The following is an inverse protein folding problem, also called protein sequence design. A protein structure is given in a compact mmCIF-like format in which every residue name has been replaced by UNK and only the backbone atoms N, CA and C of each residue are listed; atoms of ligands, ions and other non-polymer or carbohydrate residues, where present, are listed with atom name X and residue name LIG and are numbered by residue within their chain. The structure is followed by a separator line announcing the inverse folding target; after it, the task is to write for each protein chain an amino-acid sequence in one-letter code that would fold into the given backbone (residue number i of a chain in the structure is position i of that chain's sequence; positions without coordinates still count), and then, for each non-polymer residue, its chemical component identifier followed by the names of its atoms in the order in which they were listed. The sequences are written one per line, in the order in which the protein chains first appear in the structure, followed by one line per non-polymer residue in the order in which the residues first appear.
data_IF_977239421839
#
_entry.id   IF_977239421839
#
_cell.length_a   1.000
_cell.length_b   1.000
_cell.length_c   1.000
_cell.angle_alpha   90.00
_cell.angle_beta   90.00
_cell.angle_gamma   90.00
#
_symmetry.space_group_name_H-M   'P 1'
#
loop_
_entity.id
_entity.type
_entity.pdbx_description
1 polymer ?
#
# COMPACT_ATOMS: atom_id res chain seq x y z
N UNK A 1 56.64 -30.46 -78.68
CA UNK A 1 55.91 -30.48 -77.24
C UNK A 1 56.06 -29.04 -76.51
N UNK A 2 55.08 -28.42 -76.12
CA UNK A 2 55.79 -26.96 -75.77
C UNK A 2 54.63 -26.89 -73.93
N UNK A 3 55.62 -26.50 -73.12
CA UNK A 3 55.37 -26.30 -72.00
C UNK A 3 54.51 -25.01 -71.71
N UNK A 4 53.39 -25.26 -71.16
CA UNK A 4 52.43 -23.87 -70.58
C UNK A 4 52.75 -23.24 -69.66
N UNK A 5 53.27 -22.14 -70.25
CA UNK A 5 53.12 -21.12 -68.74
C UNK A 5 51.97 -20.53 -68.18
N UNK A 6 51.73 -21.27 -66.90
CA UNK A 6 50.60 -20.61 -66.08
C UNK A 6 51.06 -19.59 -65.59
N UNK A 7 49.83 -17.99 -65.50
CA UNK A 7 50.57 -16.85 -64.58
C UNK A 7 50.06 -16.78 -63.67
N UNK A 8 51.09 -16.35 -62.91
CA UNK A 8 50.99 -16.29 -61.64
C UNK A 8 49.49 -14.90 -61.07
N UNK A 9 48.80 -15.31 -59.94
CA UNK A 9 47.36 -14.57 -59.99
C UNK A 9 48.59 -13.93 -58.25
N UNK A 10 48.20 -12.47 -58.32
CA UNK A 10 48.63 -11.89 -57.21
C UNK A 10 47.41 -12.06 -56.08
N UNK A 11 47.23 -12.10 -54.86
CA UNK A 11 46.40 -12.42 -53.59
C UNK A 11 46.17 -10.99 -53.96
N UNK A 12 44.88 -10.80 -54.38
CA UNK A 12 43.81 -9.54 -53.65
C UNK A 12 43.46 -9.63 -51.82
N UNK A 13 44.13 -8.30 -51.59
CA UNK A 13 43.73 -7.76 -50.07
C UNK A 13 42.33 -7.82 -49.99
N UNK A 14 41.51 -7.88 -49.11
CA UNK A 14 40.11 -7.24 -49.08
C UNK A 14 40.09 -5.72 -48.20
N UNK A 15 38.86 -4.96 -48.87
CA UNK A 15 38.95 -3.50 -48.62
C UNK A 15 38.85 -3.66 -47.05
N UNK A 16 39.69 -2.77 -46.84
CA UNK A 16 38.83 -2.18 -45.36
C UNK A 16 37.55 -2.46 -45.11
N UNK A 17 37.01 -2.93 -44.08
CA UNK A 17 35.66 -2.92 -43.67
C UNK A 17 35.49 -1.43 -43.46
N UNK A 18 33.92 -1.43 -43.65
CA UNK A 18 33.26 -0.03 -43.64
C UNK A 18 33.16 0.29 -42.41
N UNK A 19 32.80 0.95 -41.72
CA UNK A 19 32.71 1.42 -40.32
C UNK A 19 31.22 0.82 -40.10
N UNK A 20 30.55 0.32 -39.55
CA UNK A 20 29.80 -0.56 -39.28
C UNK A 20 28.62 0.95 -38.58
N UNK A 21 27.17 1.26 -38.98
CA UNK A 21 26.56 2.31 -38.54
C UNK A 21 26.56 1.64 -36.65
N UNK A 22 26.92 2.54 -36.38
CA UNK A 22 26.21 2.49 -34.46
C UNK A 22 24.71 1.71 -34.57
N UNK A 23 25.38 0.17 -34.02
CA UNK A 23 23.64 -0.29 -33.74
C UNK A 23 22.73 0.23 -32.80
N UNK A 24 21.80 0.87 -33.26
CA UNK A 24 20.56 1.90 -32.69
C UNK A 24 19.82 0.69 -31.91
N UNK A 25 19.90 -0.67 -31.52
CA UNK A 25 18.83 -1.36 -31.76
C UNK A 25 19.28 -1.99 -30.14
N UNK A 26 19.99 -1.47 -29.32
CA UNK A 26 20.35 -1.35 -27.85
C UNK A 26 21.32 -0.16 -27.21
N UNK A 27 20.08 0.58 -27.14
CA UNK A 27 20.36 1.77 -26.18
C UNK A 27 20.17 1.34 -24.93
N UNK A 28 21.98 0.70 -24.49
CA UNK A 28 22.05 0.88 -23.12
C UNK A 28 22.31 2.00 -22.48
N UNK A 29 21.16 2.70 -22.45
CA UNK A 29 21.08 3.70 -21.36
C UNK A 29 22.57 3.96 -20.49
N UNK A 30 23.46 4.42 -20.37
CA UNK A 30 24.62 4.80 -19.61
C UNK A 30 24.39 5.65 -18.93
N UNK A 31 23.88 5.77 -17.99
CA UNK A 31 23.04 6.33 -16.96
C UNK A 31 24.95 7.10 -16.12
N UNK A 32 25.28 8.20 -16.81
CA UNK A 32 27.20 8.69 -16.46
C UNK A 32 26.36 10.20 -16.54
N UNK A 33 25.63 10.60 -15.38
CA UNK A 33 25.90 12.43 -15.60
C UNK A 33 24.74 12.79 -14.18
N UNK A 34 25.62 13.09 -13.47
CA UNK A 34 24.76 12.96 -11.58
C UNK A 34 23.74 14.65 -11.47
N UNK A 35 23.81 15.48 -12.26
CA UNK A 35 23.11 16.70 -12.51
C UNK A 35 22.14 16.99 -12.31
N UNK A 36 21.44 16.73 -13.93
CA UNK A 36 20.76 16.13 -14.60
C UNK A 36 19.45 15.06 -14.12
N UNK A 37 19.88 14.21 -13.20
CA UNK A 37 18.44 13.10 -13.13
C UNK A 37 18.06 13.21 -12.06
N UNK A 38 16.57 13.58 -12.57
CA UNK A 38 15.33 13.82 -11.56
C UNK A 38 15.18 12.56 -11.37
N UNK A 39 15.09 12.72 -9.58
CA UNK A 39 14.86 11.77 -8.62
C UNK A 39 13.37 10.50 -9.59
N UNK A 40 13.97 9.24 -9.91
CA UNK A 40 12.93 8.54 -10.13
C UNK A 40 11.64 8.53 -9.32
N UNK A 41 11.85 9.03 -8.38
CA UNK A 41 10.66 8.99 -7.05
C UNK A 41 9.93 10.30 -7.01
N UNK A 42 10.17 11.12 -7.81
CA UNK A 42 9.81 12.60 -7.45
C UNK A 42 8.41 12.88 -7.48
N UNK A 43 8.08 13.87 -6.66
CA UNK A 43 6.16 13.71 -6.58
C UNK A 43 5.90 14.58 -7.49
N UNK A 44 4.64 14.39 -7.93
CA UNK A 44 4.32 15.20 -8.68
C UNK A 44 3.54 14.50 -9.98
N UNK A 45 2.35 15.01 -10.47
CA UNK A 45 2.11 14.25 -11.95
C UNK A 45 2.78 14.44 -13.44
N UNK A 46 3.91 15.03 -13.27
CA UNK A 46 4.65 15.41 -14.48
C UNK A 46 5.36 14.64 -14.92
N UNK A 47 5.76 13.45 -14.42
CA UNK A 47 6.96 12.38 -14.35
C UNK A 47 6.59 11.18 -14.86
N UNK A 48 7.09 10.73 -16.01
CA UNK A 48 6.70 9.28 -16.26
C UNK A 48 5.47 8.94 -16.64
N UNK A 49 5.09 7.89 -17.63
CA UNK A 49 3.53 7.28 -17.93
C UNK A 49 3.89 6.25 -16.58
N UNK A 50 2.38 6.37 -16.53
CA UNK A 50 2.20 5.36 -14.88
C UNK A 50 1.41 4.43 -15.74
N UNK A 51 1.67 2.98 -15.64
CA UNK A 51 1.49 1.89 -15.85
C UNK A 51 0.18 0.92 -15.31
N UNK A 52 -0.48 0.20 -16.56
CA UNK A 52 -1.19 -0.27 -15.90
C UNK A 52 -0.98 -1.64 -15.86
N UNK A 53 -1.29 -2.67 -15.13
CA UNK A 53 -0.55 -3.89 -15.03
C UNK A 53 -0.27 -4.93 -16.35
N UNK A 54 -1.40 -4.84 -17.16
CA UNK A 54 -1.16 -5.48 -18.66
C UNK A 54 -0.20 -5.01 -20.04
N UNK A 55 0.18 -3.65 -19.18
CA UNK A 55 0.92 -2.81 -20.22
C UNK A 55 2.37 -3.05 -19.47
N UNK A 56 2.58 -3.31 -18.58
CA UNK A 56 3.80 -3.97 -17.19
C UNK A 56 3.97 -5.03 -17.93
N UNK A 57 3.36 -5.85 -18.35
CA UNK A 57 3.54 -7.41 -18.50
C UNK A 57 4.06 -7.30 -20.35
N UNK A 58 2.76 -6.08 -20.81
CA UNK A 58 3.42 -6.26 -22.22
C UNK A 58 4.91 -5.45 -22.90
N UNK A 59 5.09 -4.77 -21.60
CA UNK A 59 6.31 -3.62 -21.77
C UNK A 59 7.68 -4.36 -21.74
N UNK A 60 7.48 -5.57 -20.93
CA UNK A 60 8.24 -6.20 -20.01
C UNK A 60 9.28 -5.47 -18.74
N UNK A 61 8.10 -4.42 -18.17
CA UNK A 61 8.95 -3.07 -17.46
C UNK A 61 9.68 -3.85 -16.20
N UNK A 62 10.46 -3.25 -15.62
CA UNK A 62 11.56 -3.52 -14.24
C UNK A 62 10.94 -2.99 -13.77
N UNK A 63 10.04 -3.26 -12.83
CA UNK A 63 9.40 -2.40 -11.64
C UNK A 63 10.29 -2.60 -10.36
N UNK A 64 10.75 -1.07 -9.86
CA UNK A 64 11.42 -0.90 -8.49
C UNK A 64 10.43 -0.50 -7.50
N UNK A 65 10.76 -0.88 -6.49
CA UNK A 65 10.26 -0.25 -5.43
C UNK A 65 10.70 1.00 -4.78
N UNK A 66 9.92 1.86 -4.26
CA UNK A 66 10.44 2.79 -3.54
C UNK A 66 11.60 2.78 -1.90
N UNK A 67 12.72 3.28 -2.33
CA UNK A 67 13.42 2.90 -0.65
C UNK A 67 12.39 3.05 0.42
N UNK A 68 11.55 3.96 0.55
CA UNK A 68 10.79 4.50 2.06
C UNK A 68 9.95 3.08 2.41
N UNK A 69 9.45 2.58 1.25
CA UNK A 69 8.76 1.30 1.65
C UNK A 69 9.38 0.07 1.49
N UNK A 70 10.65 -0.08 1.33
CA UNK A 70 11.20 -1.38 1.27
C UNK A 70 11.61 -1.92 2.78
N UNK A 71 11.85 -2.91 2.58
CA UNK A 71 13.11 -2.98 3.92
C UNK A 71 14.19 -2.21 4.23
N UNK A 72 14.27 -2.25 5.70
CA UNK A 72 15.88 -1.71 5.54
C UNK A 72 17.19 -2.35 5.18
N UNK A 73 17.69 -1.41 4.72
CA UNK A 73 19.18 -2.32 4.39
C UNK A 73 20.29 -1.88 5.28
N UNK A 74 21.59 -2.28 4.80
CA UNK A 74 22.46 -1.96 5.92
C UNK A 74 23.06 -0.53 5.71
N UNK A 75 22.88 0.47 5.06
CA UNK A 75 22.73 1.53 4.41
C UNK A 75 22.14 2.13 5.50
N UNK A 76 22.25 3.38 6.01
CA UNK A 76 21.70 4.01 6.88
C UNK A 76 20.45 4.99 6.02
N UNK A 77 20.00 4.19 5.32
CA UNK A 77 18.81 5.05 4.52
C UNK A 77 18.15 4.97 5.45
N UNK A 78 16.67 5.78 4.69
CA UNK A 78 15.61 6.60 5.63
C UNK A 78 14.59 5.23 5.47
N UNK A 79 13.97 4.39 6.31
CA UNK A 79 12.69 3.82 6.10
C UNK A 79 11.93 4.00 7.51
N UNK A 80 10.54 3.17 7.28
CA UNK A 80 9.23 3.42 7.66
C UNK A 80 9.20 2.29 8.95
N UNK A 81 8.98 2.69 10.42
CA UNK A 81 9.33 1.94 11.47
C UNK A 81 7.44 2.51 11.91
N UNK A 82 6.92 1.04 11.99
CA UNK A 82 5.21 0.47 12.23
C UNK A 82 5.20 -0.43 13.00
N UNK A 83 4.15 -0.64 13.52
CA UNK A 83 3.67 -1.81 14.36
C UNK A 83 2.36 -1.43 13.60
N UNK A 84 1.94 -2.29 13.01
CA UNK A 84 0.78 -2.35 12.03
C UNK A 84 -0.57 -2.40 12.45
N UNK A 85 -0.45 -3.35 14.19
CA UNK A 85 -1.68 -3.06 14.16
C UNK A 85 -2.36 -1.97 15.08
N UNK A 86 -1.41 -1.42 14.96
CA UNK A 86 -2.16 0.72 15.38
C UNK A 86 -2.07 1.67 14.22
N UNK A 87 -3.10 2.73 14.48
CA UNK A 87 -3.11 3.51 12.95
C UNK A 87 -2.11 3.77 12.08
N UNK A 88 -2.24 4.40 10.91
CA UNK A 88 -0.85 5.04 10.11
C UNK A 88 -0.62 6.25 11.07
N UNK A 89 -1.34 6.42 12.23
CA UNK A 89 -0.27 8.15 12.77
C UNK A 89 0.46 7.87 13.64
N UNK A 90 0.90 6.39 13.55
CA UNK A 90 1.78 5.99 14.95
C UNK A 90 2.81 5.11 13.44
N UNK A 91 3.04 5.52 12.57
CA UNK A 91 4.45 5.23 11.59
C UNK A 91 5.19 6.57 11.26
N UNK A 92 6.39 5.94 11.51
CA UNK A 92 7.50 7.11 11.50
C UNK A 92 8.42 6.95 11.06
N UNK A 93 9.18 7.46 9.82
CA UNK A 93 10.61 7.39 9.23
C UNK A 93 11.57 7.50 10.41
N UNK A 94 12.96 7.20 10.59
CA UNK A 94 13.96 7.12 11.18
C UNK A 94 14.66 7.77 11.32
N UNK A 95 15.03 8.60 10.15
CA UNK A 95 15.87 9.78 10.39
C UNK A 95 15.35 11.33 10.70
N UNK A 96 14.21 11.35 11.03
CA UNK A 96 13.56 12.30 11.72
C UNK A 96 13.35 12.88 13.12
N UNK A 97 13.98 14.29 13.06
CA UNK A 97 13.86 14.77 14.74
C UNK A 97 12.33 14.57 15.20
N UNK A 98 11.24 14.47 13.92
CA UNK A 98 9.94 14.41 14.78
C UNK A 98 8.86 13.26 14.52
N UNK A 99 9.58 12.31 14.41
CA UNK A 99 8.61 10.95 14.01
C UNK A 99 8.29 11.02 13.41
N UNK A 100 7.57 11.76 12.50
CA UNK A 100 6.69 11.64 11.62
C UNK A 100 6.83 11.23 10.12
N UNK A 101 6.46 10.50 9.29
CA UNK A 101 6.30 10.36 7.76
C UNK A 101 5.15 10.85 6.89
N UNK A 102 5.21 12.34 7.26
CA UNK A 102 4.61 13.56 5.99
C UNK A 102 5.44 13.29 4.85
N UNK A 103 6.58 13.45 5.49
CA UNK A 103 7.37 13.59 4.02
C UNK A 103 7.67 12.22 2.90
N UNK A 104 7.35 12.13 1.96
CA UNK A 104 7.18 11.30 1.27
C UNK A 104 5.91 9.99 1.09
N UNK A 105 4.92 10.58 1.98
CA UNK A 105 3.90 9.81 1.76
C UNK A 105 2.95 10.28 0.00
N UNK A 106 3.66 11.28 -0.48
CA UNK A 106 2.81 11.56 -1.39
C UNK A 106 4.08 10.96 -2.75
N UNK A 107 4.93 10.41 -2.51
CA UNK A 107 5.97 9.84 -3.50
C UNK A 107 4.86 8.80 -3.85
N UNK A 108 5.41 8.36 -5.34
CA UNK A 108 4.94 6.89 -6.47
C UNK A 108 5.88 5.85 -5.45
N UNK A 109 4.90 4.83 -5.16
CA UNK A 109 5.60 3.51 -4.65
C UNK A 109 6.30 2.76 -5.15
N UNK A 110 5.91 2.88 -6.44
CA UNK A 110 6.76 2.21 -7.26
C UNK A 110 8.00 2.92 -8.77
N UNK A 111 8.51 2.83 -10.06
CA UNK A 111 9.21 3.01 -10.64
C UNK A 111 9.76 1.69 -11.53
N UNK A 112 8.80 1.96 -12.99
CA UNK A 112 7.63 3.12 -13.00
C UNK A 112 6.62 3.11 -12.37
N UNK A 113 5.68 4.02 -12.25
CA UNK A 113 4.64 4.21 -11.86
C UNK A 113 3.56 3.36 -12.18
N UNK A 114 2.48 3.22 -10.86
CA UNK A 114 1.73 1.96 -11.30
C UNK A 114 0.41 2.55 -10.68
N UNK A 115 -0.32 1.95 -11.60
CA UNK A 115 -1.83 2.31 -11.67
C UNK A 115 -2.66 1.37 -9.94
N UNK A 116 -2.01 0.29 -10.04
CA UNK A 116 -2.72 -1.00 -9.25
C UNK A 116 -1.30 -1.71 -9.01
N UNK A 117 -1.55 -2.12 -7.63
CA UNK A 117 -0.69 -3.21 -6.73
C UNK A 117 -1.13 -4.15 -6.12
N UNK A 118 -0.66 -5.37 -6.48
CA UNK A 118 -1.17 -6.29 -5.27
C UNK A 118 -0.07 -6.35 -4.41
N UNK A 119 -0.50 -6.70 -2.97
CA UNK A 119 0.28 -6.68 -1.78
C UNK A 119 -0.29 -8.51 -1.44
N UNK A 120 0.56 -9.61 -0.99
CA UNK A 120 0.38 -10.76 -0.59
C UNK A 120 1.47 -10.97 0.68
N UNK A 121 1.40 -11.93 1.83
CA UNK A 121 2.46 -12.01 2.04
C UNK A 121 2.58 -13.76 2.98
N UNK A 122 3.66 -13.72 3.77
CA UNK A 122 3.37 -15.78 3.73
C UNK A 122 3.01 -15.02 5.81
N UNK A 123 2.48 -13.97 6.13
CA UNK A 123 1.62 -14.11 7.44
C UNK A 123 0.73 -14.23 7.26
N UNK A 124 -0.48 -14.22 6.38
CA UNK A 124 -1.40 -14.14 5.95
C UNK A 124 -2.04 -14.74 4.80
N UNK A 125 -2.92 -15.18 4.28
CA UNK A 125 -3.53 -15.97 3.12
C UNK A 125 -4.52 -14.65 2.12
N UNK A 126 -4.57 -13.30 2.40
CA UNK A 126 -5.03 -12.66 1.75
C UNK A 126 -4.70 -11.60 0.56
N UNK A 127 -4.86 -10.86 -0.23
CA UNK A 127 -4.54 -10.26 -1.14
C UNK A 127 -5.18 -9.17 -0.99
N UNK A 128 -4.07 -8.04 -0.34
CA UNK A 128 -4.64 -6.73 -0.69
C UNK A 128 -4.03 -5.69 -1.97
N UNK A 129 -5.25 -5.22 -2.25
CA UNK A 129 -5.35 -4.23 -3.67
C UNK A 129 -5.49 -2.88 -3.27
N UNK A 130 -4.51 -2.86 -4.00
CA UNK A 130 -4.23 -0.86 -3.79
C UNK A 130 -4.18 -0.43 -5.13
N UNK A 131 -5.13 0.70 -5.28
CA UNK A 131 -5.54 1.45 -6.33
C UNK A 131 -5.33 2.66 -6.31
N UNK A 132 -4.36 3.60 -7.29
CA UNK A 132 -3.84 5.03 -7.37
C UNK A 132 -5.37 5.93 -7.30
N UNK A 133 -5.41 6.83 -6.66
CA UNK A 133 -6.28 7.18 -6.15
C UNK A 133 -6.29 8.57 -7.40
N UNK A 134 -5.07 8.92 -7.68
CA UNK A 134 -4.77 10.15 -9.04
C UNK A 134 -4.34 9.20 -9.59
N UNK A 135 -4.75 8.87 -10.68
CA UNK A 135 -4.25 8.33 -12.23
C UNK A 135 -3.12 8.30 -12.98
N UNK A 136 -2.86 9.67 -12.97
CA UNK A 136 -1.70 10.70 -13.31
C UNK A 136 -0.38 10.46 -12.43
N UNK A 137 -0.36 10.02 -11.12
CA UNK A 137 0.77 9.81 -10.24
C UNK A 137 1.34 8.52 -10.02
N UNK A 138 -0.06 7.72 -9.89
CA UNK A 138 -0.04 6.33 -9.86
C UNK A 138 0.13 6.19 -8.27
N UNK A 139 0.03 4.85 -7.48
CA UNK A 139 -0.33 4.30 -6.21
C UNK A 139 1.10 5.11 -5.82
N UNK A 140 0.88 5.63 -4.45
CA UNK A 140 1.47 6.42 -3.43
C UNK A 140 2.13 6.07 -2.06
N UNK A 141 2.94 6.00 -1.79
CA UNK A 141 4.09 5.54 -0.22
C UNK A 141 2.75 5.60 0.75
N UNK A 142 1.88 6.29 0.32
CA UNK A 142 0.85 6.77 1.71
C UNK A 142 -0.09 5.86 1.13
N UNK A 143 -0.66 5.62 -0.13
CA UNK A 143 -1.94 4.82 -0.37
C UNK A 143 -1.82 3.16 0.10
N UNK A 144 -0.23 2.81 -0.03
CA UNK A 144 0.11 1.63 0.32
C UNK A 144 0.17 1.17 1.76
N UNK A 145 0.25 2.22 2.49
CA UNK A 145 0.66 2.28 4.11
C UNK A 145 -1.20 2.32 4.34
N UNK A 146 -1.75 3.42 4.01
CA UNK A 146 -3.13 3.30 4.02
C UNK A 146 -3.86 2.13 3.82
N UNK A 147 -3.91 1.78 3.00
CA UNK A 147 -4.79 0.70 2.64
C UNK A 147 -4.45 -0.71 3.19
N UNK A 148 -3.00 -1.04 3.94
CA UNK A 148 -2.75 -2.41 5.14
C UNK A 148 -3.29 -1.83 5.88
N UNK A 149 -3.18 -0.52 6.36
CA UNK A 149 -4.27 -0.31 7.96
C UNK A 149 -5.42 -0.68 7.85
N UNK A 150 -6.10 -0.09 6.83
CA UNK A 150 -7.62 -0.11 6.76
C UNK A 150 -7.91 -1.78 6.40
N UNK A 151 -6.87 -2.96 5.54
CA UNK A 151 -7.00 -3.74 5.43
C UNK A 151 -7.08 -5.05 6.65
N UNK A 152 -6.54 -4.81 7.80
CA UNK A 152 -5.58 -5.10 8.97
C UNK A 152 -7.11 -4.99 9.84
N UNK A 153 -7.55 -3.23 9.89
CA UNK A 153 -8.51 -3.26 10.81
C UNK A 153 -10.18 -3.55 10.39
N UNK A 154 -10.13 -4.07 9.44
CA UNK A 154 -11.68 -5.15 9.00
C UNK A 154 -11.69 -5.96 9.95
N UNK A 155 -12.69 -6.47 9.69
CA UNK A 155 -12.83 -8.12 10.00
C UNK A 155 -12.50 -9.64 9.45
N UNK A 156 -12.65 -10.62 10.47
CA UNK A 156 -12.42 -11.30 9.95
C UNK A 156 -13.32 -12.81 9.41
N UNK A 157 -13.72 -13.14 8.38
CA UNK A 157 -14.94 -13.58 8.45
C UNK A 157 -15.41 -15.26 9.09
N UNK A 158 -16.39 -15.82 9.18
CA UNK A 158 -16.45 -16.66 10.20
C UNK A 158 -15.61 -17.86 9.50
N UNK A 159 -16.21 -17.97 8.51
CA UNK A 159 -15.52 -19.27 7.23
C UNK A 159 -14.33 -19.29 7.34
N UNK A 160 -13.49 -17.98 7.09
CA UNK A 160 -12.25 -18.32 7.08
C UNK A 160 -11.30 -18.58 8.07
N UNK A 161 -11.90 -18.34 9.59
CA UNK A 161 -11.22 -18.66 11.03
C UNK A 161 -11.44 -20.22 11.42
N UNK A 162 -12.73 -20.61 10.76
CA UNK A 162 -13.31 -21.98 10.96
C UNK A 162 -12.00 -22.69 9.80
N UNK A 163 -11.85 -22.34 8.74
CA UNK A 163 -11.10 -23.00 8.03
C UNK A 163 -9.62 -23.11 8.47
N UNK A 164 -9.26 -22.40 9.78
CA UNK A 164 -8.03 -22.31 9.87
C UNK A 164 -7.39 -23.73 11.08
N UNK A 165 -6.61 -24.50 10.68
CA UNK A 165 -5.95 -25.63 12.02
C UNK A 165 -5.74 -25.03 13.00
N UNK A 166 -6.79 -26.05 14.14
CA UNK A 166 -6.60 -25.61 15.44
C UNK A 166 -5.03 -25.11 16.18
N UNK A 167 -4.16 -25.62 15.46
CA UNK A 167 -3.36 -24.48 15.74
C UNK A 167 -3.02 -23.35 15.95
N UNK A 168 -2.98 -23.00 14.92
CA UNK A 168 -3.08 -21.38 14.38
C UNK A 168 -4.37 -20.83 14.83
N UNK A 169 -5.35 -21.70 14.82
CA UNK A 169 -6.72 -20.52 15.85
C UNK A 169 -6.06 -20.53 17.34
N UNK A 170 -5.61 -21.13 17.72
CA UNK A 170 -5.05 -20.77 19.28
C UNK A 170 -3.72 -19.75 19.23
N UNK A 171 -3.17 -19.57 18.27
CA UNK A 171 -2.27 -18.44 17.96
C UNK A 171 -3.09 -17.31 17.93
N UNK A 172 -4.12 -17.10 16.88
CA UNK A 172 -4.82 -15.89 16.32
C UNK A 172 -5.63 -15.47 17.82
N UNK A 173 -6.14 -16.80 18.73
CA UNK A 173 -6.83 -16.17 20.17
C UNK A 173 -5.79 -16.16 21.03
N UNK A 174 -4.96 -16.41 20.86
CA UNK A 174 -3.63 -15.25 21.92
C UNK A 174 -3.28 -13.93 21.18
N UNK A 175 -3.43 -14.21 20.17
CA UNK A 175 -3.41 -12.30 19.70
C UNK A 175 -4.27 -11.46 19.72
N UNK A 176 -5.63 -12.43 19.58
CA UNK A 176 -6.47 -11.76 19.57
C UNK A 176 -7.16 -11.21 21.46
N UNK A 177 -6.65 -11.92 22.38
CA UNK A 177 -6.68 -11.43 23.88
C UNK A 177 -5.60 -10.12 23.77
N UNK A 178 -4.23 -10.80 23.76
CA UNK A 178 -3.27 -9.63 23.52
C UNK A 178 -3.83 -8.73 23.52
N UNK A 179 -4.31 -8.13 22.02
CA UNK A 179 -4.17 -7.02 21.31
C UNK A 179 -5.23 -6.27 22.14
N UNK A 180 -5.89 -6.85 22.97
CA UNK A 180 -7.71 -6.03 23.65
C UNK A 180 -6.76 -5.99 24.86
N UNK A 181 -5.76 -6.46 25.91
CA UNK A 181 -5.42 -6.15 27.20
C UNK A 181 -5.22 -5.14 27.42
N UNK A 182 -4.78 -4.53 28.46
CA UNK A 182 -4.27 -3.26 28.94
C UNK A 182 -2.46 -3.42 28.91
N UNK A 183 -2.01 -3.91 27.96
CA UNK A 183 -0.50 -3.94 28.03
C UNK A 183 -0.44 -2.51 27.00
N UNK A 184 1.05 -1.51 27.52
CA UNK A 184 0.82 -0.85 26.99
C UNK A 184 1.18 -0.44 25.37
N UNK A 185 1.56 -1.85 24.31
CA UNK A 185 1.92 -2.09 23.51
C UNK A 185 1.11 -2.65 22.52
N UNK A 186 -0.02 -2.38 22.85
CA UNK A 186 -0.98 -3.18 22.24
C UNK A 186 -2.48 -1.65 21.75
N UNK A 187 -2.99 -1.66 21.13
CA UNK A 187 -4.06 -1.04 21.22
C UNK A 187 -5.41 -1.31 22.41
N UNK A 188 -5.45 -2.02 22.74
CA UNK A 188 -6.08 -2.19 23.89
C UNK A 188 -7.77 -2.26 23.50
N UNK A 189 -8.48 -1.90 24.37
CA UNK A 189 -9.95 -1.98 24.30
C UNK A 189 -10.56 -1.59 23.22
N UNK A 190 -9.66 -0.48 22.60
CA UNK A 190 -10.26 0.17 21.16
C UNK A 190 -10.69 -0.72 20.37
N UNK A 191 -10.50 -1.77 20.02
CA UNK A 191 -10.17 -2.66 18.74
C UNK A 191 -11.76 -3.42 18.70
N UNK A 192 -12.72 -3.15 19.65
CA UNK A 192 -13.93 -3.88 19.69
C UNK A 192 -13.57 -5.07 20.13
N UNK A 193 -14.99 -6.17 20.43
CA UNK A 193 -15.45 -7.43 20.94
C UNK A 193 -14.68 -8.72 19.57
N UNK A 194 -14.82 -7.55 18.42
CA UNK A 194 -15.07 -8.60 16.87
C UNK A 194 -13.45 -8.62 16.38
N UNK A 195 -13.27 -10.57 16.11
CA UNK A 195 -11.75 -10.53 15.63
C UNK A 195 -11.66 -10.12 14.46
N UNK A 196 -10.46 -9.35 14.23
CA UNK A 196 -9.97 -8.37 13.08
C UNK A 196 -8.93 -9.08 12.48
N UNK A 197 -8.37 -8.99 11.28
CA UNK A 197 -7.17 -9.18 10.58
C UNK A 197 -6.10 -8.85 11.18
N UNK A 198 -5.73 -7.82 11.86
CA UNK A 198 -4.34 -7.84 12.92
C UNK A 198 -4.44 -8.71 13.87
N UNK A 199 -5.40 -9.48 13.77
CA UNK A 199 -5.20 -11.04 15.09
C UNK A 199 -4.73 -11.85 14.52
N UNK A 200 -4.76 -12.01 13.06
CA UNK A 200 -4.29 -13.27 12.71
C UNK A 200 -2.55 -13.15 12.54
N UNK A 201 -2.70 -11.72 11.88
CA UNK A 201 -0.85 -11.61 11.78
C UNK A 201 0.41 -12.22 13.31
N UNK A 202 -0.74 -12.40 14.57
CA UNK A 202 0.58 -12.78 15.83
C UNK A 202 1.62 -11.88 16.11
N UNK A 203 2.47 -12.60 16.16
CA UNK A 203 3.38 -11.66 16.76
C UNK A 203 4.36 -10.95 15.92
N UNK A 204 3.91 -11.45 14.67
CA UNK A 204 4.68 -10.67 13.48
C UNK A 204 4.06 -9.31 12.60
N UNK A 205 3.66 -8.59 13.87
CA UNK A 205 3.16 -7.34 13.52
C UNK A 205 3.60 -5.76 12.92
N UNK A 206 4.78 -6.09 13.31
CA UNK A 206 6.03 -5.34 13.00
C UNK A 206 6.33 -4.78 11.14
N UNK A 207 5.75 -3.81 10.58
CA UNK A 207 6.40 -3.51 8.97
C UNK A 207 7.80 -3.52 8.84
N UNK A 208 7.67 -4.36 7.87
CA UNK A 208 9.60 -5.09 7.37
C UNK A 208 9.37 -4.51 5.94
N UNK A 209 8.43 -3.82 5.14
CA UNK A 209 8.88 -3.79 3.94
C UNK A 209 8.15 -4.33 2.70
N UNK A 210 8.10 -3.54 1.40
CA UNK A 210 7.69 -4.32 0.66
C UNK A 210 8.81 -5.01 -0.10
N UNK A 211 8.45 -6.37 -0.88
CA UNK A 211 9.83 -6.89 -1.82
C UNK A 211 9.33 -7.39 -2.97
N UNK A 212 9.89 -7.25 -4.30
CA UNK A 212 9.90 -8.22 -5.08
C UNK A 212 10.16 -9.71 -5.12
N UNK A 213 9.49 -10.64 -4.42
CA UNK A 213 9.68 -12.15 -4.21
C UNK A 213 8.69 -12.94 -5.48
N UNK A 214 9.18 -12.69 -7.06
CA UNK A 214 8.78 -13.38 -7.78
C UNK A 214 8.27 -15.39 -7.76
N UNK A 215 9.59 -15.88 -7.30
CA UNK A 215 9.29 -16.64 -6.77
C UNK A 215 8.08 -17.20 -5.57
N UNK A 216 7.95 -16.55 -4.40
CA UNK A 216 6.92 -16.73 -3.68
C UNK A 216 5.37 -16.06 -4.46
N UNK A 217 5.54 -15.08 -5.20
CA UNK A 217 4.00 -14.75 -6.07
C UNK A 217 3.99 -15.88 -6.97
N UNK A 218 4.99 -16.54 -7.66
CA UNK A 218 4.74 -18.24 -8.21
C UNK A 218 3.98 -18.88 -7.66
N UNK A 219 4.82 -18.90 -6.29
CA UNK A 219 4.05 -19.88 -5.03
C UNK A 219 2.49 -19.90 -4.75
N UNK A 220 2.43 -18.80 -4.48
CA UNK A 220 0.92 -18.62 -3.73
C UNK A 220 0.25 -18.09 -5.06
N UNK A 221 0.48 -17.60 -5.82
CA UNK A 221 -0.76 -17.52 -6.92
C UNK A 221 -0.76 -18.26 -8.00
N UNK A 222 0.04 -19.09 -8.13
CA UNK A 222 0.03 -20.10 -9.35
C UNK A 222 0.80 -19.57 -10.86
N UNK A 223 1.24 -17.86 -10.60
CA UNK A 223 1.92 -17.72 -11.76
C UNK A 223 2.46 -16.53 -11.59
N UNK A 224 3.45 -15.74 -11.80
CA UNK A 224 4.27 -14.73 -11.67
C UNK A 224 3.15 -13.20 -12.11
N UNK A 225 2.55 -13.19 -11.18
CA UNK A 225 1.26 -11.69 -11.70
C UNK A 225 2.02 -10.12 -11.52
N UNK A 226 1.88 -9.60 -12.41
CA UNK A 226 2.22 -8.37 -12.78
C UNK A 226 1.78 -7.37 -11.57
N UNK A 227 2.62 -6.26 -10.79
CA UNK A 227 2.57 -5.58 -10.20
C UNK A 227 2.10 -6.08 -8.65
N UNK A 228 2.63 -7.48 -8.39
CA UNK A 228 2.38 -8.05 -7.07
C UNK A 228 3.67 -8.09 -6.10
N UNK A 229 3.80 -7.50 -4.70
CA UNK A 229 4.42 -7.32 -4.19
C UNK A 229 4.41 -8.44 -3.14
N UNK A 230 5.61 -9.15 -1.78
CA UNK A 230 5.51 -9.40 -0.73
C UNK A 230 5.65 -8.32 0.10
N UNK A 231 4.62 -8.52 1.23
CA UNK A 231 4.91 -7.65 2.41
C UNK A 231 5.55 -7.94 3.64
N UNK A 232 6.62 -8.10 3.89
CA UNK A 232 7.63 -8.44 4.53
C UNK A 232 6.91 -8.21 6.36
N UNK A 233 6.55 -9.05 7.36
CA UNK A 233 5.76 -8.82 8.35
C UNK A 233 7.29 -9.33 9.55
N UNK A 234 7.81 -8.50 10.27
CA UNK A 234 8.93 -9.04 11.14
C UNK A 234 8.15 -9.01 12.81
N UNK A 235 8.78 -9.84 13.51
CA UNK A 235 8.18 -10.01 15.12
C UNK A 235 8.27 -8.32 15.86
N UNK A 236 7.16 -8.73 16.50
CA UNK A 236 7.21 -7.22 17.21
C UNK A 236 8.58 -7.42 18.41
N UNK A 237 9.51 -6.89 18.88
CA UNK A 237 10.42 -6.95 20.21
C UNK A 237 9.73 -6.27 20.82
N UNK A 238 9.21 -6.52 22.39
CA UNK A 238 8.95 -5.86 23.19
C UNK A 238 10.00 -4.43 22.84
N UNK A 239 8.58 -3.22 22.87
CA UNK A 239 8.98 -1.72 22.94
C UNK A 239 9.71 -1.66 24.47
N UNK A 240 10.95 -0.76 24.71
CA UNK A 240 11.58 0.01 25.64
C UNK A 240 10.25 1.25 26.11
N UNK A 241 10.50 1.19 27.19
CA UNK A 241 9.35 1.92 28.35
C UNK A 241 9.27 3.55 27.45
N UNK A 242 10.53 4.31 26.86
CA UNK A 242 10.36 5.48 26.65
C UNK A 242 9.57 5.07 24.91
N UNK A 243 9.62 4.29 24.20
CA UNK A 243 9.13 4.17 22.68
C UNK A 243 7.74 3.76 23.49
N UNK A 244 7.06 3.23 24.67
CA UNK A 244 6.05 2.79 24.52
C UNK A 244 5.02 3.94 25.44
N UNK A 245 6.09 4.81 26.15
CA UNK A 245 5.34 6.06 26.89
C UNK A 245 5.17 6.90 24.81
N UNK A 246 6.26 7.34 24.43
CA UNK A 246 5.89 8.24 23.36
C UNK A 246 4.80 7.67 21.91
N UNK A 247 4.58 6.64 21.76
CA UNK A 247 3.42 5.80 21.29
C UNK A 247 2.09 6.14 21.81
N UNK A 248 1.95 5.50 23.28
CA UNK A 248 0.67 5.80 23.62
C UNK A 248 0.29 8.09 23.73
N UNK A 249 1.29 8.65 23.38
CA UNK A 249 1.46 10.22 23.24
C UNK A 249 0.20 10.48 22.47
N UNK A 250 1.62 9.89 21.06
CA UNK A 250 0.83 9.87 19.61
C UNK A 250 -0.37 9.69 19.54
N UNK A 251 -1.00 8.29 19.86
CA UNK A 251 -2.43 7.77 20.09
C UNK A 251 -3.25 9.02 20.34
N UNK A 252 -2.90 9.87 21.58
CA UNK A 252 -4.09 10.27 22.58
C UNK A 252 -4.00 11.22 21.63
N UNK A 253 -2.92 11.88 20.87
CA UNK A 253 -2.92 13.24 19.98
C UNK A 253 -3.72 12.91 18.37
N UNK A 254 -3.57 11.80 18.52
CA UNK A 254 -4.26 11.33 17.23
C UNK A 254 -6.09 11.17 17.19
N UNK A 255 -6.28 10.87 17.77
CA UNK A 255 -6.80 10.44 18.56
C UNK A 255 -8.26 12.03 18.93
N UNK A 256 -7.49 12.73 20.19
CA UNK A 256 -8.23 14.32 20.57
C UNK A 256 -8.30 15.22 18.65
N UNK A 257 -7.67 15.29 17.86
CA UNK A 257 -7.37 15.64 16.66
C UNK A 257 -9.04 14.76 15.53
N UNK A 258 -9.52 13.61 15.89
CA UNK A 258 -10.66 13.22 14.96
C UNK A 258 -11.84 13.74 15.87
N UNK A 259 -11.71 13.95 17.07
CA UNK A 259 -12.48 14.81 18.14
C UNK A 259 -12.83 16.28 17.82
N UNK A 260 -12.14 17.01 17.48
CA UNK A 260 -11.94 18.00 17.28
C UNK A 260 -12.27 19.15 15.99
N UNK A 261 -12.26 17.99 15.01
CA UNK A 261 -13.35 18.24 13.59
C UNK A 261 -15.04 18.47 14.44
N UNK A 262 -15.12 20.10 14.54
CA UNK A 262 -16.23 20.84 14.93
C UNK A 262 -17.22 19.77 13.88
N UNK A 263 -18.42 19.10 13.64
CA UNK A 263 -19.59 19.00 12.52
C UNK A 263 -19.98 20.48 12.36
N UNK A 264 -19.47 20.87 11.22
CA UNK A 264 -19.75 22.15 10.58
C UNK A 264 -20.79 21.86 9.77
N UNK A 265 -22.07 21.75 10.00
CA UNK A 265 -23.38 22.27 9.65
C UNK A 265 -23.08 23.07 8.62
N UNK A 266 -23.14 22.92 7.90
CA UNK A 266 -23.40 24.19 6.87
C UNK A 266 -24.87 24.84 7.37
N UNK A 267 -25.20 25.41 7.98
CA UNK A 267 -26.25 26.32 8.94
C UNK A 267 -26.23 27.31 7.55
N UNK A 268 -27.04 26.73 6.29
CA UNK A 268 -27.88 27.82 5.70
C UNK A 268 -29.02 28.30 6.09
N UNK A 269 -29.14 29.39 6.98
CA UNK A 269 -29.96 30.48 7.09
C UNK A 269 -30.35 31.44 5.74
N UNK A 270 -32.28 30.72 5.63
CA UNK A 270 -32.26 31.67 4.55
C UNK A 270 -32.90 32.81 5.06
N UNK A 271 -32.53 34.03 4.28
CA UNK A 271 -32.56 35.35 4.63
C UNK A 271 -34.47 35.33 3.96
N UNK A 272 -35.85 35.50 5.14
CA UNK A 272 -36.63 35.86 4.62
C UNK A 272 -37.19 37.76 4.33
N UNK A 273 -37.35 37.50 2.92
CA UNK A 273 -38.28 38.88 2.61
C UNK A 273 -39.59 38.51 2.80
N UNK A 274 -40.57 38.98 3.34
CA UNK A 274 -41.90 39.55 3.74
C UNK A 274 -42.50 38.85 2.54
N UNK A 275 -43.67 37.95 2.46
CA UNK A 275 -45.06 38.86 1.49
C UNK A 275 -46.36 38.25 2.10
N UNK A 276 -46.80 39.12 2.26
CA UNK A 276 -48.37 38.95 3.22
C UNK A 276 -49.28 38.14 1.67
N UNK A 277 -50.20 37.28 2.11
CA UNK A 277 -51.50 37.11 1.41
C UNK A 277 -51.94 35.83 1.98
N UNK A 278 -52.62 35.33 3.14
CA UNK A 278 -53.98 35.31 3.06
C UNK A 278 -54.92 34.18 2.60
N UNK A 279 -55.94 34.06 2.79
CA UNK A 279 -57.26 32.78 2.11
C UNK A 279 -56.33 31.47 2.50
N UNK A 280 -57.31 30.44 2.35
CA UNK A 280 -58.40 30.06 3.47
C UNK A 280 -58.05 28.78 3.72
N UNK A 281 -59.10 27.93 4.46
CA UNK A 281 -59.88 26.66 4.77
C UNK A 281 -58.82 25.49 4.36
N UNK A 282 -59.02 24.58 4.79
CA UNK A 282 -59.90 23.28 6.13
C UNK A 282 -59.62 22.35 5.76
N UNK A 283 -60.66 21.34 6.68
CA UNK A 283 -60.54 19.91 7.11
C UNK A 283 -59.25 19.29 7.50
N UNK A 284 -59.26 18.54 8.56
CA UNK A 284 -60.08 17.31 9.06
C UNK A 284 -59.83 16.13 8.63
N UNK A 285 -59.30 14.99 10.04
CA UNK A 285 -59.69 13.59 10.21
C UNK A 285 -58.25 13.32 9.35
N UNK A 286 -57.58 12.45 10.05
CA UNK A 286 -57.95 10.76 10.33
C UNK A 286 -56.84 10.28 11.21
N UNK A 287 -56.99 9.87 12.19
CA UNK A 287 -56.13 8.69 13.43
C UNK A 287 -56.38 7.47 12.86
N UNK A 288 -55.14 6.67 12.49
CA UNK A 288 -55.07 5.43 12.37
C UNK A 288 -54.37 4.91 13.15
N UNK A 289 -54.33 4.38 14.35
CA UNK A 289 -53.68 2.99 14.84
C UNK A 289 -53.98 2.14 14.53
N UNK A 290 -52.81 1.19 14.35
CA UNK A 290 -53.13 -0.52 13.91
C UNK A 290 -52.08 -1.22 14.90
N UNK A 291 -52.73 -2.09 15.55
CA UNK A 291 -51.90 -2.85 16.57
C UNK A 291 -51.72 -4.49 15.82
N UNK A 292 -51.13 -5.06 16.83
CA UNK A 292 -50.86 -6.54 16.35
C UNK A 292 -50.05 -7.00 15.09
N UNK A 293 -48.73 -7.95 15.03
CA UNK A 293 -49.33 -9.64 15.68
C UNK A 293 -47.84 -9.91 16.52
N UNK A 294 -48.39 -10.90 17.28
CA UNK A 294 -47.13 -11.96 17.99
C UNK A 294 -47.17 -13.07 17.07
N UNK A 295 -45.98 -14.25 16.43
CA UNK A 295 -46.39 -15.21 16.43
C UNK A 295 -44.83 -16.15 16.71
N UNK A 296 -45.34 -16.87 18.03
CA UNK A 296 -44.65 -17.91 18.77
C UNK A 296 -44.52 -18.94 17.85
N UNK A 297 -43.64 -19.67 17.56
CA UNK A 297 -43.43 -20.85 16.84
C UNK A 297 -42.08 -21.80 17.56
N UNK A 298 -42.57 -22.84 18.25
CA UNK A 298 -41.79 -24.14 18.68
C UNK A 298 -40.44 -24.51 18.18
#
# INVERSE_FOLDING_TARGET
MYAGHTPWVHPTVPPPAQPQPPDTARANFRWTSSADRIDPFAEGPHYGPVLEPFLVRAVSATIRINPLISPPTDSHEDYLRWNMIFPTSTCYRTTGPKRSWIKGREAPATFPRLSHIRIISRSFPWMISVKARRQNIGVTCGEVVEAISAYFHGDVAKKEYEGVSTRRRREIWQAYQYNRSTDSNVPGGHLGEQLRRLDWIGSHSRWGGLVRDDEFIKEACGDVLPCTFELKCIPSYPLTPEEASEQQRIARHAENRSRSRPNSRPNSRPRSMGSRSNSNEGRDTETTTEEEEESEYD
#
